data_IF_760008336602
#
_entry.id   IF_760008336602
#
_cell.length_a   1.000
_cell.length_b   1.000
_cell.length_c   1.000
_cell.angle_alpha   90.00
_cell.angle_beta   90.00
_cell.angle_gamma   90.00
#
_symmetry.space_group_name_H-M   'P 1'
#
loop_
_entity.id
_entity.type
_entity.pdbx_description
1 polymer ?
#
# COMPACT_ATOMS: atom_id res chain seq x y z
N UNK A 1 5.63 -10.33 0.29
CA UNK A 1 5.43 -9.35 -1.11
C UNK A 1 6.31 -9.50 -2.20
N UNK A 2 7.72 -9.26 -1.63
CA UNK A 2 9.32 -9.69 -2.03
C UNK A 2 9.27 -10.91 -2.30
N UNK A 3 8.90 -12.12 -1.78
CA UNK A 3 8.71 -13.22 -2.94
C UNK A 3 7.80 -13.58 -4.20
N UNK A 4 7.54 -12.41 -4.80
CA UNK A 4 6.93 -12.41 -5.88
C UNK A 4 7.98 -12.54 -7.11
N UNK A 5 8.32 -13.09 -8.06
CA UNK A 5 9.29 -12.92 -8.90
C UNK A 5 8.88 -11.90 -9.64
N UNK A 6 10.43 -10.63 -9.89
CA UNK A 6 10.52 -9.72 -10.64
C UNK A 6 11.72 -9.63 -10.66
N UNK A 7 12.14 -8.64 -11.29
CA UNK A 7 13.44 -7.59 -11.31
C UNK A 7 14.02 -7.01 -10.65
N UNK A 8 15.47 -7.28 -10.15
CA UNK A 8 15.78 -7.15 -8.61
C UNK A 8 15.46 -5.57 -8.62
N UNK A 9 16.36 -4.57 -10.16
CA UNK A 9 15.72 -2.99 -10.10
C UNK A 9 14.61 -2.66 -9.91
N UNK A 10 13.64 -3.51 -10.50
CA UNK A 10 11.86 -2.58 -10.26
C UNK A 10 11.66 -3.37 -8.47
N UNK A 11 12.22 -3.66 -7.86
CA UNK A 11 11.89 -4.25 -6.57
C UNK A 11 12.60 -2.93 -5.48
N UNK A 12 13.79 -2.73 -6.22
CA UNK A 12 14.69 -1.61 -6.13
C UNK A 12 13.96 -0.07 -5.54
N UNK A 13 13.63 0.25 -6.72
CA UNK A 13 12.94 1.00 -7.09
C UNK A 13 11.26 1.35 -6.24
N UNK A 14 10.59 -0.40 -5.85
CA UNK A 14 9.73 0.37 -5.52
C UNK A 14 10.05 0.20 -4.08
N UNK A 15 10.93 -0.89 -3.53
CA UNK A 15 11.31 -0.29 -1.84
C UNK A 15 11.69 0.82 -1.68
N UNK A 16 12.50 1.79 -2.59
CA UNK A 16 12.80 2.90 -2.47
C UNK A 16 11.85 4.07 -2.43
N UNK A 17 10.96 4.40 -2.89
CA UNK A 17 9.60 4.72 -3.05
C UNK A 17 8.75 4.54 -1.78
N UNK A 18 8.47 2.93 -1.75
CA UNK A 18 7.93 3.33 0.00
C UNK A 18 8.18 3.70 0.70
N UNK A 19 9.71 3.25 1.31
CA UNK A 19 10.87 4.01 2.26
C UNK A 19 10.22 6.36 1.68
N UNK A 20 10.45 6.69 1.03
CA UNK A 20 9.92 8.07 0.57
C UNK A 20 8.19 8.45 0.87
N UNK A 21 7.23 7.30 0.99
CA UNK A 21 6.17 7.68 0.82
C UNK A 21 5.86 7.51 2.91
N UNK A 22 6.68 6.83 3.37
CA UNK A 22 7.02 6.62 4.69
C UNK A 22 7.37 7.92 5.13
N UNK A 23 8.40 8.35 4.76
CA UNK A 23 8.67 9.75 4.86
C UNK A 23 7.70 11.18 5.39
N UNK A 24 7.26 10.70 3.93
CA UNK A 24 6.50 12.07 3.61
C UNK A 24 4.66 11.16 4.24
N UNK A 25 4.32 10.81 4.98
CA UNK A 25 3.24 10.56 5.41
C UNK A 25 2.18 11.24 6.29
N UNK A 26 2.91 11.99 7.01
CA UNK A 26 2.32 12.95 7.53
C UNK A 26 2.23 14.83 6.72
N UNK A 27 3.58 14.46 5.87
CA UNK A 27 2.97 16.08 5.33
C UNK A 27 1.74 16.61 4.28
N UNK A 28 1.13 15.37 3.66
CA UNK A 28 0.03 15.45 2.84
C UNK A 28 -1.56 15.73 4.34
N UNK A 29 -0.88 15.10 5.33
CA UNK A 29 -2.23 15.49 6.56
C UNK A 29 -2.46 16.72 7.27
N UNK A 30 -0.83 17.41 7.30
CA UNK A 30 -0.73 18.70 8.02
C UNK A 30 -0.87 19.62 7.13
N UNK A 31 -0.69 19.34 5.90
CA UNK A 31 -0.90 20.97 4.47
C UNK A 31 -2.37 20.51 4.73
N UNK A 32 -3.32 19.40 4.62
CA UNK A 32 -4.93 19.77 4.74
C UNK A 32 -5.39 20.41 6.01
N UNK A 33 -4.83 20.24 7.22
CA UNK A 33 -4.79 20.83 8.19
C UNK A 33 -4.87 22.52 8.17
N UNK A 34 -3.27 22.58 7.89
CA UNK A 34 -3.24 23.99 7.83
C UNK A 34 -4.20 24.70 7.18
N UNK A 35 -4.53 24.18 5.70
CA UNK A 35 -5.94 24.58 4.90
C UNK A 35 -7.19 24.92 5.62
N UNK A 36 -7.62 24.42 6.47
CA UNK A 36 -8.38 24.42 7.71
C UNK A 36 -9.57 22.83 7.36
N UNK A 37 -8.89 22.30 6.75
CA UNK A 37 -9.28 20.83 6.51
C UNK A 37 -9.30 20.43 7.81
N UNK A 38 -11.08 19.88 8.01
CA UNK A 38 -11.57 19.03 9.11
C UNK A 38 -11.71 17.79 8.95
N UNK A 39 -11.73 17.25 10.74
CA UNK A 39 -11.20 15.93 10.33
C UNK A 39 -12.79 15.25 10.05
N UNK A 40 -14.08 16.27 10.06
CA UNK A 40 -15.14 15.40 9.04
C UNK A 40 -15.03 15.48 8.18
N UNK A 41 -14.64 16.27 7.19
CA UNK A 41 -14.35 16.37 5.68
C UNK A 41 -13.45 14.87 5.60
N UNK A 42 -12.45 15.38 6.39
CA UNK A 42 -11.33 13.61 6.02
C UNK A 42 -12.20 12.54 5.86
N UNK A 43 -12.71 12.25 6.96
CA UNK A 43 -13.46 10.91 7.36
C UNK A 43 -14.71 10.89 6.28
N UNK A 44 -15.24 11.75 5.95
CA UNK A 44 -16.64 11.63 5.19
C UNK A 44 -16.12 11.49 3.42
N UNK A 45 -15.23 12.78 2.92
CA UNK A 45 -14.69 11.78 2.11
C UNK A 45 -14.02 10.69 1.26
N UNK A 46 -13.26 10.34 2.67
CA UNK A 46 -12.55 8.97 2.66
C UNK A 46 -13.35 7.48 2.68
N UNK A 47 -14.55 7.72 3.32
CA UNK A 47 -15.80 6.81 3.73
C UNK A 47 -16.42 6.98 2.49
N UNK A 48 -15.98 7.38 1.01
CA UNK A 48 -16.38 7.46 -0.02
C UNK A 48 -15.33 6.95 -0.86
N UNK A 49 -14.20 7.98 -1.23
CA UNK A 49 -13.62 6.94 -1.77
C UNK A 49 -12.76 5.72 -1.82
N UNK A 50 -12.32 5.70 -0.39
CA UNK A 50 -11.87 3.92 0.10
C UNK A 50 -12.75 2.77 -0.82
N UNK A 51 -14.20 2.95 -0.44
CA UNK A 51 -14.85 1.82 -1.34
C UNK A 51 -15.28 1.79 -2.60
N UNK A 52 -15.14 2.97 -2.79
CA UNK A 52 -15.07 3.52 -4.90
C UNK A 52 -13.82 3.20 -4.97
N UNK A 53 -12.46 2.77 -4.38
CA UNK A 53 -11.13 2.49 -5.30
C UNK A 53 -10.94 1.13 -4.92
N UNK A 54 -11.59 0.17 -3.99
CA UNK A 54 -11.66 -0.75 -4.05
C UNK A 54 -12.65 -1.79 -5.01
N UNK A 55 -13.70 -1.05 -5.58
CA UNK A 55 -14.76 -1.38 -6.49
C UNK A 55 -14.30 -1.40 -7.63
N UNK A 56 -13.60 -0.31 -8.04
CA UNK A 56 -12.50 -0.06 -8.96
C UNK A 56 -11.90 -1.15 -9.36
N UNK A 57 -10.91 -1.02 -8.52
CA UNK A 57 -9.38 -2.32 -8.63
C UNK A 57 -10.35 -3.99 -8.48
N UNK A 58 -11.41 -3.70 -7.65
CA UNK A 58 -11.70 -5.65 -8.05
C UNK A 58 -12.75 -5.37 -9.54
N UNK A 59 -13.02 -4.62 -10.11
CA UNK A 59 -13.96 -4.35 -11.27
C UNK A 59 -13.06 -4.90 -12.27
N UNK A 60 -11.78 -3.67 -12.27
CA UNK A 60 -10.26 -3.55 -13.60
C UNK A 60 -10.13 -5.04 -13.33
N UNK A 61 -9.62 -5.54 -12.14
CA UNK A 61 -8.70 -7.04 -11.93
C UNK A 61 -10.13 -8.22 -12.61
N UNK A 62 -11.36 -8.00 -12.10
CA UNK A 62 -12.44 -8.67 -12.69
C UNK A 62 -12.61 -8.81 -14.06
N UNK A 63 -12.11 -7.80 -15.02
CA UNK A 63 -12.15 -7.43 -15.96
C UNK A 63 -11.25 -8.19 -16.85
N UNK A 64 -9.82 -7.74 -16.49
CA UNK A 64 -8.76 -8.27 -17.05
C UNK A 64 -8.54 -10.32 -16.72
N UNK A 65 -9.41 -10.64 -15.71
CA UNK A 65 -9.24 -12.33 -15.30
C UNK A 65 -10.83 -12.80 -16.56
N UNK A 66 -11.94 -11.83 -16.60
CA UNK A 66 -12.67 -12.28 -17.56
C UNK A 66 -12.18 -12.75 -19.22
N UNK A 67 -11.15 -11.56 -19.24
CA UNK A 67 -10.57 -11.75 -20.47
C UNK A 67 -8.87 -12.45 -21.02
N UNK A 68 -8.92 -13.16 -19.53
CA UNK A 68 -7.55 -14.16 -19.56
C UNK A 68 -8.38 -15.61 -20.21
N UNK A 69 -7.82 -16.95 -21.24
CA UNK A 69 -7.89 -17.48 -21.75
C UNK A 69 -8.18 -18.72 -20.82
N UNK A 70 -6.67 -18.76 -20.04
CA UNK A 70 -6.17 -19.63 -19.01
C UNK A 70 -6.88 -19.48 -17.50
N UNK A 71 -7.61 -18.43 -17.28
CA UNK A 71 -8.60 -17.82 -16.47
C UNK A 71 -9.99 -18.82 -16.64
N UNK A 72 -10.34 -18.89 -17.35
CA UNK A 72 -11.80 -19.44 -18.28
C UNK A 72 -11.75 -21.20 -18.34
N UNK A 73 -10.54 -21.08 -18.61
CA UNK A 73 -9.75 -22.75 -18.70
C UNK A 73 -9.78 -23.47 -16.90
N UNK A 74 -9.45 -22.67 -16.22
CA UNK A 74 -9.21 -23.26 -15.26
C UNK A 74 -9.95 -22.47 -13.31
N UNK A 75 -11.49 -22.68 -13.88
CA UNK A 75 -12.21 -22.07 -12.89
C UNK A 75 -12.14 -22.38 -10.92
N UNK A 76 -12.02 -23.38 -11.25
CA UNK A 76 -11.11 -23.90 -9.63
C UNK A 76 -10.67 -23.30 -8.95
N UNK A 77 -8.92 -23.47 -9.99
CA UNK A 77 -8.42 -22.89 -9.12
C UNK A 77 -8.06 -21.27 -8.86
N UNK A 78 -8.57 -20.40 -9.96
CA UNK A 78 -8.80 -19.03 -9.77
C UNK A 78 -10.02 -18.87 -8.60
N UNK A 79 -10.91 -19.52 -8.28
CA UNK A 79 -11.94 -19.31 -6.98
C UNK A 79 -10.95 -19.57 -5.95
N UNK A 80 -9.71 -20.80 -5.87
CA UNK A 80 -9.44 -21.21 -5.08
C UNK A 80 -8.24 -20.25 -4.89
N UNK A 81 -7.64 -19.31 -5.68
CA UNK A 81 -6.64 -18.16 -5.75
C UNK A 81 -7.03 -16.68 -4.75
N UNK A 82 -8.52 -16.61 -5.54
CA UNK A 82 -9.43 -15.33 -5.03
C UNK A 82 -9.17 -15.54 -3.78
N UNK A 83 -9.73 -16.76 -3.38
CA UNK A 83 -10.42 -17.15 -1.87
C UNK A 83 -8.81 -17.02 -0.87
N UNK A 84 -7.74 -17.32 -1.02
CA UNK A 84 -6.12 -17.82 -0.37
C UNK A 84 -6.15 -15.72 -0.61
N UNK A 85 -6.47 -15.28 -1.49
CA UNK A 85 -6.11 -13.57 -1.31
C UNK A 85 -6.67 -12.94 -0.93
N UNK A 86 -8.34 -13.05 -0.73
CA UNK A 86 -8.90 -12.34 0.35
C UNK A 86 -8.70 -13.17 2.15
N UNK A 87 -8.27 -13.91 2.08
CA UNK A 87 -7.96 -14.33 3.44
C UNK A 87 -6.41 -14.39 3.68
N UNK A 88 -5.19 -13.71 2.74
CA UNK A 88 -4.14 -13.52 2.90
C UNK A 88 -3.67 -12.40 3.94
N UNK A 89 -2.59 -12.33 4.18
CA UNK A 89 -2.18 -11.53 5.30
C UNK A 89 -2.26 -10.01 4.59
N UNK A 90 -2.41 -9.53 3.13
CA UNK A 90 -2.58 -8.36 2.98
C UNK A 90 -4.12 -7.64 2.72
N UNK A 91 -5.15 -8.35 2.85
CA UNK A 91 -6.36 -7.96 2.82
C UNK A 91 -6.62 -7.88 4.43
N UNK A 92 -6.15 -9.21 5.67
CA UNK A 92 -6.23 -8.71 6.20
C UNK A 92 -5.31 -7.83 7.42
N UNK A 93 -4.75 -6.97 6.78
CA UNK A 93 -3.38 -5.98 7.57
C UNK A 93 -4.53 -4.59 6.83
N UNK A 94 -5.07 -4.72 5.76
CA UNK A 94 -5.39 -3.47 5.33
C UNK A 94 -6.92 -2.62 6.53
N UNK A 95 -7.47 -4.24 6.43
CA UNK A 95 -8.91 -3.57 7.85
C UNK A 95 -8.22 -2.72 8.90
N UNK A 96 -7.39 -3.35 9.65
CA UNK A 96 -7.31 -2.80 11.48
C UNK A 96 -6.05 -1.50 10.84
N UNK A 97 -5.64 -1.44 9.90
CA UNK A 97 -4.92 0.04 9.39
C UNK A 97 -5.95 1.17 8.86
N UNK A 98 -7.15 0.55 8.19
CA UNK A 98 -7.65 1.51 7.66
C UNK A 98 -9.07 2.02 9.06
N UNK A 99 -9.22 1.10 9.82
CA UNK A 99 -9.74 1.42 11.36
C UNK A 99 -9.09 2.42 11.60
N UNK A 100 -7.73 2.08 12.06
CA UNK A 100 -6.95 3.24 12.84
C UNK A 100 -7.01 4.52 12.24
N UNK A 101 -6.95 4.86 10.51
CA UNK A 101 -6.78 5.91 9.85
C UNK A 101 -8.37 6.33 10.33
N UNK A 102 -9.64 5.92 10.09
CA UNK A 102 -10.69 6.41 10.23
C UNK A 102 -11.01 7.02 12.02
N UNK A 103 -10.33 6.48 12.67
CA UNK A 103 -10.65 6.93 14.08
C UNK A 103 -10.28 8.36 14.34
N UNK A 104 -11.43 8.75 15.28
CA UNK A 104 -11.22 9.99 15.97
C UNK A 104 -10.12 10.11 16.41
N UNK A 105 -9.30 11.76 16.03
CA UNK A 105 -8.03 12.31 16.30
C UNK A 105 -6.67 11.35 15.87
N UNK A 106 -7.09 10.86 14.50
CA UNK A 106 -5.70 10.27 13.96
C UNK A 106 -4.86 10.90 13.84
N UNK A 107 -4.10 10.69 14.05
CA UNK A 107 -2.73 11.34 12.79
C UNK A 107 -1.78 10.22 12.50
N UNK A 108 -0.90 10.69 11.25
CA UNK A 108 -0.50 9.80 10.57
C UNK A 108 0.84 9.25 11.43
N UNK A 109 1.29 10.44 12.14
CA UNK A 109 3.02 10.02 13.30
C UNK A 109 2.52 8.72 14.11
N UNK A 110 0.93 8.87 14.44
CA UNK A 110 0.25 7.53 15.81
C UNK A 110 0.85 6.28 15.07
N UNK A 111 1.35 5.91 13.85
CA UNK A 111 1.93 5.28 13.38
C UNK A 111 3.37 5.09 13.78
N UNK A 112 4.00 4.55 14.66
CA UNK A 112 5.20 4.27 14.68
C UNK A 112 5.98 3.20 13.44
N UNK A 113 7.19 4.34 12.27
CA UNK A 113 7.52 3.39 11.39
C UNK A 113 9.13 3.38 11.30
N UNK A 114 9.36 4.08 12.68
CA UNK A 114 10.53 4.75 12.78
C UNK A 114 12.07 3.51 12.73
N UNK A 115 11.89 2.10 13.37
CA UNK A 115 12.57 1.46 13.84
C UNK A 115 12.20 0.75 11.82
N UNK A 116 11.13 0.32 11.00
CA UNK A 116 11.19 0.73 9.48
C UNK A 116 11.53 1.31 8.78
N UNK A 117 12.05 2.42 8.69
CA UNK A 117 12.88 3.62 8.13
C UNK A 117 14.18 3.25 8.51
N UNK A 118 14.52 3.15 9.51
CA UNK A 118 16.15 2.54 9.73
C UNK A 118 16.37 1.31 9.15
N UNK A 119 15.59 0.33 9.10
CA UNK A 119 15.96 -1.06 8.54
C UNK A 119 16.00 -0.74 7.04
N UNK A 120 15.09 -0.04 6.15
CA UNK A 120 14.96 -0.09 5.07
C UNK A 120 15.97 0.93 4.40
N UNK A 121 16.43 2.47 5.25
CA UNK A 121 17.47 2.75 4.89
C UNK A 121 18.99 2.49 5.21
N UNK A 122 19.12 1.73 6.18
CA UNK A 122 20.32 1.00 6.52
C UNK A 122 20.22 0.03 4.98
N UNK A 123 19.07 -0.67 4.81
CA UNK A 123 19.32 -2.32 3.28
C UNK A 123 19.52 -1.06 1.94
N UNK A 124 19.05 0.19 2.05
CA UNK A 124 19.28 0.65 0.77
C UNK A 124 20.32 1.59 0.64
N UNK A 125 20.35 1.71 1.43
CA UNK A 125 21.58 3.45 1.50
C UNK A 125 22.38 3.55 2.51
N UNK A 126 22.82 2.17 3.41
CA UNK A 126 24.05 1.70 4.51
C UNK A 126 25.17 2.09 3.78
N UNK A 127 26.36 1.39 4.06
CA UNK A 127 27.61 1.27 3.70
C UNK A 127 27.60 0.33 2.76
N UNK A 128 26.68 -0.65 2.64
CA UNK A 128 26.62 -2.23 0.96
C UNK A 128 25.40 -2.02 0.91
N UNK A 129 24.68 -1.01 1.11
CA UNK A 129 23.19 -0.44 0.80
C UNK A 129 23.04 -0.91 -1.11
N UNK A 130 22.38 -1.50 -1.66
CA UNK A 130 21.40 -1.74 -3.06
C UNK A 130 21.49 -0.76 -3.92
N UNK A 131 21.33 0.62 -3.01
CA UNK A 131 21.02 2.15 -4.38
C UNK A 131 22.44 2.80 -4.09
N UNK A 132 23.40 2.60 -2.91
CA UNK A 132 25.22 2.93 -2.55
C UNK A 132 25.50 3.41 -4.11
N UNK A 133 25.45 2.55 -4.89
CA UNK A 133 26.37 2.83 -6.07
C UNK A 133 25.48 3.93 -6.99
N UNK A 134 24.15 4.28 -6.65
CA UNK A 134 23.61 5.17 -7.48
C UNK A 134 23.75 6.57 -6.66
N UNK A 135 23.80 7.05 -5.64
CA UNK A 135 24.28 7.82 -5.63
C UNK A 135 25.14 8.85 -5.98
N UNK A 136 25.35 9.41 -6.74
CA UNK A 136 26.63 10.38 -6.98
C UNK A 136 26.45 11.92 -6.37
#
# INVERSE_FOLDING_TARGET
IQAIPGDAEVWNLLNWHALEELEHKSVAFDVFRSVRGTERVRRRVMAVMIPLLLLLITAVLACSVARDPEARRQPVRLVRETYRLYRGPILRGVIPELRQYLRPGFHPDDIDTNALLEQWQEELFGTEGALVGYLK
#
